data_IF_643589111830
#
_entry.id   IF_643589111830
#
_cell.length_a   1.000
_cell.length_b   1.000
_cell.length_c   1.000
_cell.angle_alpha   90.00
_cell.angle_beta   90.00
_cell.angle_gamma   90.00
#
_symmetry.space_group_name_H-M   'P 1'
#
loop_
_entity.id
_entity.type
_entity.pdbx_description
1 polymer ?
#
# COMPACT_ATOMS: atom_id res chain seq x y z
N UNK A 1 5.55 9.92 10.58
CA UNK A 1 4.96 9.13 9.06
C UNK A 1 4.01 8.02 8.78
N UNK A 2 3.14 7.17 8.04
CA UNK A 2 2.03 6.62 7.82
C UNK A 2 3.15 5.12 7.65
N UNK A 3 4.17 5.03 6.78
CA UNK A 3 5.06 4.29 6.98
C UNK A 3 6.46 4.16 7.48
N UNK A 4 7.11 3.86 7.66
CA UNK A 4 8.46 3.86 8.09
C UNK A 4 9.33 2.66 7.46
N UNK A 5 10.72 2.47 6.55
CA UNK A 5 11.05 1.81 6.27
C UNK A 5 12.22 0.65 7.35
N UNK A 6 12.52 -0.49 7.51
CA UNK A 6 13.11 -1.26 8.29
C UNK A 6 14.57 -1.36 7.75
N UNK A 7 15.49 -1.72 8.17
CA UNK A 7 16.89 -1.62 7.73
C UNK A 7 17.62 -3.23 7.35
N UNK A 8 17.39 -3.99 8.36
CA UNK A 8 17.52 -5.72 8.49
C UNK A 8 16.95 -6.20 9.65
N UNK A 9 16.08 -7.01 8.78
CA UNK A 9 15.91 -7.41 7.18
C UNK A 9 15.14 -6.68 6.60
N UNK A 10 15.28 -5.77 5.72
CA UNK A 10 14.74 -5.24 4.44
C UNK A 10 12.95 -5.02 4.82
N UNK A 11 12.31 -4.47 5.04
CA UNK A 11 10.79 -4.29 5.06
C UNK A 11 10.45 -2.84 5.61
N UNK A 12 8.87 -3.07 5.82
CA UNK A 12 8.05 -2.03 6.14
C UNK A 12 7.12 -1.95 7.33
N UNK A 13 7.52 -0.91 8.36
CA UNK A 13 6.18 -1.12 9.68
C UNK A 13 5.21 0.02 8.40
N UNK A 14 3.82 -0.14 8.63
CA UNK A 14 2.73 0.87 8.07
C UNK A 14 1.94 1.40 9.40
N UNK A 15 1.18 2.63 9.58
CA UNK A 15 0.15 2.71 10.24
C UNK A 15 -1.26 2.78 9.35
N UNK A 16 -2.61 2.25 9.16
CA UNK A 16 -3.60 2.62 8.66
C UNK A 16 -4.47 3.61 9.38
N UNK A 17 -5.25 3.70 8.10
CA UNK A 17 -6.63 4.70 8.75
C UNK A 17 -7.67 4.29 9.29
N UNK A 18 -7.56 2.57 9.96
CA UNK A 18 -8.29 2.16 10.85
C UNK A 18 -7.29 1.77 12.25
N UNK A 19 -6.03 2.69 12.58
CA UNK A 19 -5.59 2.57 13.50
C UNK A 19 -5.03 1.32 13.71
N UNK A 20 -4.99 0.40 12.72
CA UNK A 20 -3.67 -0.74 12.23
C UNK A 20 -2.57 -0.31 12.45
N UNK A 21 -1.92 -0.90 13.11
CA UNK A 21 0.09 -1.05 12.62
C UNK A 21 0.40 -2.62 12.50
N UNK A 22 0.95 -2.51 11.57
CA UNK A 22 1.37 -4.18 10.43
C UNK A 22 3.37 -3.76 10.38
N UNK A 23 4.14 -4.44 10.54
CA UNK A 23 5.32 -4.98 10.16
C UNK A 23 5.56 -5.89 9.02
N UNK A 24 5.96 -5.35 8.29
CA UNK A 24 6.15 -6.45 7.28
C UNK A 24 7.50 -6.77 6.94
N UNK A 25 8.16 -7.86 6.72
CA UNK A 25 9.65 -8.32 5.96
C UNK A 25 9.68 -8.48 4.63
N UNK A 26 10.94 -7.93 4.16
CA UNK A 26 11.35 -9.03 2.77
C UNK A 26 12.08 -10.00 3.10
N UNK A 27 11.59 -11.00 2.84
CA UNK A 27 12.72 -12.41 3.36
C UNK A 27 13.61 -13.08 2.07
N UNK A 28 14.35 -12.24 1.79
CA UNK A 28 15.40 -12.79 0.78
C UNK A 28 16.63 -12.91 1.21
N UNK A 29 17.20 -13.80 0.32
CA UNK A 29 18.50 -14.27 0.44
C UNK A 29 19.73 -13.26 0.83
N UNK A 30 19.24 -12.44 -0.31
CA UNK A 30 20.50 -11.29 -1.00
C UNK A 30 19.69 -10.05 -1.24
N UNK A 31 19.48 -9.21 -0.52
CA UNK A 31 18.58 -7.78 -0.86
C UNK A 31 19.18 -7.38 -2.01
N UNK A 32 18.83 -7.13 -3.03
CA UNK A 32 19.07 -6.11 -4.15
C UNK A 32 19.02 -4.96 -3.34
N UNK A 33 19.60 -4.38 -4.08
CA UNK A 33 19.43 -2.10 -3.99
C UNK A 33 18.04 -2.48 -4.71
N UNK A 34 17.41 -2.57 -5.38
CA UNK A 34 16.32 -2.42 -6.09
C UNK A 34 14.94 -2.75 -5.13
N UNK A 35 15.11 -3.80 -3.96
CA UNK A 35 14.36 -3.91 -2.52
C UNK A 35 14.36 -2.51 -1.90
N UNK A 36 15.16 -2.17 -1.75
CA UNK A 36 14.97 -1.26 -1.04
C UNK A 36 14.38 0.49 -1.96
N UNK A 37 14.82 0.38 -3.03
CA UNK A 37 13.56 1.52 -3.78
C UNK A 37 12.34 0.95 -3.44
N UNK A 38 12.04 0.01 -4.22
CA UNK A 38 10.69 -0.30 -4.31
C UNK A 38 9.97 -0.39 -2.76
N UNK A 39 10.85 -0.32 -1.49
CA UNK A 39 10.33 -0.16 -0.41
C UNK A 39 10.26 1.15 0.02
N UNK A 40 10.96 1.85 -0.78
CA UNK A 40 10.36 3.45 -0.72
C UNK A 40 9.56 4.19 -1.48
N UNK A 41 9.63 3.48 -2.86
CA UNK A 41 8.04 3.71 -3.23
C UNK A 41 6.52 3.13 -2.41
N UNK A 42 6.75 2.26 -2.61
CA UNK A 42 5.81 1.63 -1.08
C UNK A 42 5.19 2.46 -0.24
N UNK A 43 6.31 2.95 0.75
CA UNK A 43 6.20 3.77 1.23
C UNK A 43 5.76 5.15 1.23
N UNK A 44 6.12 5.67 0.06
CA UNK A 44 5.01 6.65 -0.22
C UNK A 44 3.15 6.28 -0.53
N UNK A 45 3.64 5.27 -0.25
CA UNK A 45 1.54 4.70 -1.33
C UNK A 45 0.68 4.44 0.14
N UNK A 46 1.90 4.23 1.31
CA UNK A 46 1.02 3.90 2.34
C UNK A 46 0.67 5.33 2.87
N UNK A 47 -0.16 5.23 3.17
CA UNK A 47 -1.10 6.78 4.04
C UNK A 47 -2.33 6.87 4.28
N UNK A 48 -3.30 7.10 5.25
CA UNK A 48 -4.97 7.41 5.63
C UNK A 48 -5.70 7.63 4.20
N UNK A 49 -6.65 6.62 3.70
CA UNK A 49 -7.45 6.98 2.81
C UNK A 49 -6.37 6.60 1.09
N UNK A 50 -4.66 6.61 1.03
CA UNK A 50 -4.46 6.08 0.41
C UNK A 50 -4.54 4.91 -1.00
N UNK A 51 -3.74 4.84 -1.50
CA UNK A 51 -3.75 3.43 -2.68
C UNK A 51 -3.85 1.85 -1.54
N UNK A 52 -2.90 2.31 -1.02
CA UNK A 52 -2.29 1.28 -0.14
C UNK A 52 -2.48 1.76 1.85
N UNK A 53 -3.61 1.09 2.03
CA UNK A 53 -4.26 1.38 3.30
C UNK A 53 -4.77 -0.02 4.33
N UNK A 54 -4.30 -0.68 3.91
CA UNK A 54 -4.51 -2.23 4.54
C UNK A 54 -3.13 -3.36 4.42
N UNK A 55 -2.96 -3.67 5.51
CA UNK A 55 -2.22 -5.35 5.40
C UNK A 55 -1.51 -6.13 4.55
N UNK A 56 -3.37 -6.17 3.71
CA UNK A 56 -3.58 -7.34 2.87
C UNK A 56 -2.70 -6.93 1.41
N UNK A 57 -3.47 -5.38 1.50
CA UNK A 57 -2.69 -4.83 -0.09
C UNK A 57 -1.09 -4.61 -0.02
N UNK A 58 -0.65 -4.39 1.32
CA UNK A 58 0.56 -4.31 1.79
C UNK A 58 1.47 -5.64 1.38
N UNK A 59 1.14 -6.43 1.70
CA UNK A 59 0.87 -8.30 1.45
C UNK A 59 1.64 -8.61 0.03
N UNK A 60 0.10 -7.83 -0.77
CA UNK A 60 0.21 -7.71 -2.60
C UNK A 60 1.18 -7.21 -3.26
N UNK A 61 1.86 -5.97 -2.41
CA UNK A 61 2.59 -5.11 -3.04
C UNK A 61 3.83 -5.96 -2.64
N UNK A 62 3.99 -6.45 -1.73
CA UNK A 62 5.47 -6.93 -1.26
C UNK A 62 5.60 -8.73 -2.05
N UNK A 63 4.57 -9.33 -2.60
CA UNK A 63 4.57 -10.21 -3.47
C UNK A 63 5.32 -9.78 -4.30
N UNK A 64 4.89 -8.50 -5.41
CA UNK A 64 5.53 -8.13 -6.54
C UNK A 64 7.15 -7.93 -6.13
N UNK A 65 7.54 -7.15 -5.00
CA UNK A 65 8.57 -7.31 -4.80
C UNK A 65 9.63 -8.51 -4.40
N UNK A 66 9.30 -9.40 -4.74
CA UNK A 66 9.71 -10.70 -3.99
C UNK A 66 9.77 -11.35 -5.56
N UNK A 67 8.73 -11.30 -6.07
CA UNK A 67 8.39 -11.55 -7.38
C UNK A 67 9.77 -11.26 -8.91
N UNK A 68 9.70 -9.51 -8.37
CA UNK A 68 10.58 -9.26 -9.43
C UNK A 68 12.06 -9.09 -8.54
N UNK A 69 12.23 -9.26 -7.49
CA UNK A 69 13.89 -9.05 -7.26
C UNK A 69 13.89 -10.48 -7.50
N UNK A 70 13.16 -11.92 -7.70
CA UNK A 70 13.77 -13.07 -7.55
C UNK A 70 13.58 -13.24 -9.24
N UNK A 71 13.16 -12.48 -10.38
CA UNK A 71 13.25 -12.23 -11.63
C UNK A 71 14.72 -11.56 -12.36
N UNK A 72 14.94 -10.53 -11.48
CA UNK A 72 16.39 -10.31 -11.78
C UNK A 72 17.64 -10.46 -11.10
N UNK A 73 17.38 -11.01 -10.07
CA UNK A 73 18.30 -12.32 -9.91
C UNK A 73 18.29 -13.37 -10.69
N UNK A 74 17.78 -14.18 -11.51
CA UNK A 74 17.62 -15.02 -12.10
C UNK A 74 18.63 -14.71 -13.46
N UNK A 75 18.62 -13.33 -13.76
CA UNK A 75 18.93 -12.76 -15.00
C UNK A 75 20.63 -11.84 -14.27
N UNK A 76 21.03 -12.22 -13.60
CA UNK A 76 22.32 -11.58 -12.92
C UNK A 76 22.52 -10.11 -12.65
N UNK A 77 21.23 -9.64 -12.61
CA UNK A 77 21.04 -8.10 -12.60
C UNK A 77 21.08 -7.72 -10.64
N UNK A 78 21.74 -6.99 -10.60
CA UNK A 78 22.18 -6.94 -9.26
C UNK A 78 22.14 -5.65 -8.40
N UNK A 79 21.35 -4.46 -9.33
CA UNK A 79 21.64 -3.18 -9.37
C UNK A 79 20.27 -2.57 -8.45
N UNK A 80 19.83 -1.45 -8.42
CA UNK A 80 18.92 -0.70 -7.97
C UNK A 80 18.27 0.08 -9.02
N UNK A 81 17.02 0.37 -8.73
CA UNK A 81 16.06 1.11 -9.90
C UNK A 81 16.60 1.80 -11.00
N UNK A 82 17.96 2.38 -10.65
CA UNK A 82 18.70 3.18 -11.66
C UNK A 82 19.47 2.67 -12.55
N UNK A 83 19.92 1.21 -12.43
CA UNK A 83 20.37 0.95 -13.10
C UNK A 83 19.50 -0.37 -14.12
N UNK A 84 18.00 0.03 -13.91
CA UNK A 84 16.95 -0.74 -14.59
C UNK A 84 17.25 -0.24 -16.04
N UNK A 85 17.41 -1.15 -17.13
CA UNK A 85 17.26 -0.77 -18.45
C UNK A 85 15.51 -1.16 -19.07
N UNK A 86 15.10 -0.57 -20.43
CA UNK A 86 13.77 -1.14 -20.33
C UNK A 86 13.30 -2.28 -20.78
N UNK A 87 14.24 -3.13 -20.95
CA UNK A 87 14.59 -4.79 -21.53
C UNK A 87 13.88 -5.74 -20.11
N UNK A 88 14.54 -5.37 -19.52
CA UNK A 88 14.34 -5.98 -17.99
C UNK A 88 12.38 -6.06 -17.24
N UNK A 89 11.93 -4.79 -17.25
CA UNK A 89 10.93 -4.52 -16.73
C UNK A 89 10.31 -5.04 -17.78
N UNK A 90 10.20 -4.94 -19.10
CA UNK A 90 8.81 -5.48 -20.11
C UNK A 90 9.19 -7.01 -19.90
N UNK A 91 10.38 -7.23 -20.07
CA UNK A 91 9.99 -9.31 -19.76
C UNK A 91 9.57 -9.65 -18.65
N UNK A 92 9.99 -8.96 -17.64
CA UNK A 92 9.22 -9.08 -16.42
C UNK A 92 7.31 -8.98 -16.96
N UNK A 93 7.33 -7.96 -16.90
CA UNK A 93 5.36 -7.18 -16.72
C UNK A 93 5.04 -8.00 -17.74
N UNK A 94 5.51 -9.04 -18.99
CA UNK A 94 5.08 -9.74 -20.22
C UNK A 94 4.41 -11.26 -19.17
N UNK A 95 4.57 -11.35 -18.37
CA UNK A 95 4.84 -12.94 -17.21
C UNK A 95 4.33 -12.88 -16.30
N UNK A 96 4.83 -11.43 -15.48
CA UNK A 96 4.30 -11.02 -14.07
C UNK A 96 2.45 -11.27 -13.48
N UNK A 97 1.67 -11.14 -14.92
CA UNK A 97 0.41 -10.33 -14.52
C UNK A 97 -0.11 -9.01 -13.87
N UNK A 98 -1.74 -8.76 -14.46
CA UNK A 98 -1.82 -7.48 -13.65
C UNK A 98 -1.46 -7.34 -12.58
N UNK A 99 -1.56 -8.42 -11.32
CA UNK A 99 -1.44 -7.67 -9.95
C UNK A 99 -0.20 -7.19 -9.99
N UNK A 100 1.08 -7.82 -10.56
CA UNK A 100 2.45 -7.53 -9.71
C UNK A 100 3.01 -6.79 -10.68
N UNK A 101 2.57 -6.64 -12.28
CA UNK A 101 2.78 -5.09 -13.15
C UNK A 101 2.58 -3.93 -12.06
N UNK A 102 0.93 -4.00 -12.38
CA UNK A 102 0.64 -2.54 -11.20
C UNK A 102 1.29 -2.41 -10.37
N UNK A 103 1.18 -3.51 -9.17
CA UNK A 103 2.17 -3.19 -7.91
C UNK A 103 3.49 -2.56 -8.14
N UNK A 104 4.48 -2.94 -9.03
CA UNK A 104 5.92 -2.82 -9.51
C UNK A 104 5.54 -1.47 -10.23
N UNK A 105 4.92 -1.39 -10.88
CA UNK A 105 4.60 -0.05 -11.64
C UNK A 105 4.32 1.34 -10.49
N UNK A 106 3.61 1.26 -10.00
CA UNK A 106 3.26 2.31 -8.96
C UNK A 106 4.19 2.68 -7.81
N UNK A 107 5.34 1.15 -7.47
CA UNK A 107 6.60 1.47 -6.62
C UNK A 107 7.37 2.08 -7.33
N UNK A 108 7.82 1.89 -8.48
CA UNK A 108 9.15 2.77 -9.10
C UNK A 108 8.68 3.69 -9.22
N UNK A 109 7.24 4.11 -9.83
CA UNK A 109 6.71 6.03 -10.17
C UNK A 109 6.60 6.52 -8.78
N UNK A 110 6.72 5.66 -7.63
CA UNK A 110 6.64 6.64 -6.72
C UNK A 110 7.45 7.06 -5.91
N UNK A 111 8.84 5.29 -5.75
CA UNK A 111 10.17 5.77 -5.83
C UNK A 111 10.72 7.13 -6.67
N UNK A 112 10.61 6.68 -7.86
CA UNK A 112 11.42 8.00 -8.89
C UNK A 112 10.51 9.55 -8.49
N UNK A 113 9.41 9.24 -7.96
CA UNK A 113 8.45 10.83 -7.64
C UNK A 113 9.67 11.23 -6.30
N UNK A 114 10.21 10.12 -5.28
CA UNK A 114 11.15 10.67 -4.42
C UNK A 114 12.34 11.00 -4.46
N UNK A 115 12.93 10.38 -5.48
CA UNK A 115 14.03 10.35 -5.79
C UNK A 115 14.84 10.40 -6.96
N UNK A 116 13.77 10.77 -8.34
CA UNK A 116 14.52 10.74 -9.10
C UNK A 116 15.46 9.87 -9.60
N UNK A 117 14.88 8.34 -9.38
CA UNK A 117 15.98 7.51 -9.96
C UNK A 117 16.04 6.86 -11.12
N UNK A 118 15.00 6.99 -11.47
CA UNK A 118 14.44 6.18 -12.84
C UNK A 118 15.16 6.66 -13.76
N UNK A 119 15.96 5.98 -14.77
CA UNK A 119 16.14 6.68 -16.48
C UNK A 119 15.10 7.06 -17.12
N UNK A 120 14.95 8.13 -18.05
CA UNK A 120 13.99 8.35 -18.47
C UNK A 120 13.35 7.58 -19.57
N UNK A 121 13.87 6.42 -20.10
CA UNK A 121 13.24 5.28 -20.93
C UNK A 121 12.43 4.20 -19.74
N UNK A 122 12.82 3.79 -19.03
CA UNK A 122 11.84 3.10 -17.78
C UNK A 122 10.97 4.14 -17.16
N UNK A 123 11.23 5.29 -16.42
CA UNK A 123 10.00 6.24 -16.10
C UNK A 123 9.20 6.47 -17.07
N UNK A 124 9.39 6.88 -18.72
CA UNK A 124 7.93 6.72 -19.61
C UNK A 124 7.46 5.44 -19.63
N UNK A 125 8.44 4.40 -19.62
CA UNK A 125 7.49 2.88 -19.70
C UNK A 125 6.48 2.51 -18.65
N UNK A 126 7.46 3.15 -17.10
CA UNK A 126 6.49 3.14 -15.99
C UNK A 126 5.00 3.78 -16.48
N UNK A 127 4.86 4.70 -16.75
CA UNK A 127 3.66 5.55 -17.03
C UNK A 127 2.90 4.99 -18.18
N UNK A 128 3.53 4.36 -19.13
CA UNK A 128 3.11 3.91 -20.08
C UNK A 128 2.27 3.06 -19.84
N UNK A 129 1.42 1.99 -21.17
CA UNK A 129 0.18 1.26 -20.70
C UNK A 129 0.48 0.02 -20.34
N UNK A 130 0.34 -0.95 -19.43
CA UNK A 130 0.04 -2.21 -18.76
C UNK A 130 0.18 -3.44 -20.07
N UNK A 131 1.31 -4.19 -20.26
CA UNK A 131 0.99 -5.23 -20.90
C UNK A 131 -0.16 -7.04 -20.74
N UNK A 132 -0.03 -7.06 -19.08
CA UNK A 132 -1.24 -7.68 -18.50
C UNK A 132 -2.86 -6.85 -18.86
N UNK A 133 -3.79 -7.96 -19.15
CA UNK A 133 -4.97 -7.09 -19.36
C UNK A 133 -5.53 -6.82 -17.55
N UNK A 134 -6.18 -6.07 -17.36
CA UNK A 134 -6.98 -6.23 -16.26
C UNK A 134 -7.41 -7.49 -16.10
N UNK A 135 -7.67 -7.92 -14.97
CA UNK A 135 -9.08 -8.97 -15.42
C UNK A 135 -10.65 -8.35 -15.19
N UNK A 136 -11.17 -8.72 -15.87
CA UNK A 136 -12.67 -8.73 -15.28
C UNK A 136 -13.55 -9.56 -14.40
N UNK A 137 -13.18 -8.22 -13.75
CA UNK A 137 -14.12 -9.01 -12.46
C UNK A 137 -15.47 -8.78 -12.69
N UNK A 138 -16.47 -9.94 -12.65
CA UNK A 138 -17.48 -10.07 -12.62
C UNK A 138 -18.23 -8.89 -11.87
N UNK A 139 -19.41 -7.92 -12.28
CA UNK A 139 -19.97 -7.61 -11.14
C UNK A 139 -20.65 -7.93 -9.93
N UNK A 140 -20.35 -7.49 -8.86
CA UNK A 140 -20.84 -8.36 -7.63
C UNK A 140 -22.02 -8.20 -7.41
N UNK A 141 -23.13 -9.48 -7.52
CA UNK A 141 -24.64 -9.49 -7.54
C UNK A 141 -25.18 -8.17 -6.50
N UNK A 142 -25.91 -6.99 -7.21
CA UNK A 142 -26.20 -6.44 -6.20
C UNK A 142 -27.15 -6.88 -4.98
N UNK A 143 -27.02 -6.38 -3.63
CA UNK A 143 -27.54 -6.69 -2.78
C UNK A 143 -29.00 -6.88 -3.01
N UNK A 144 -29.76 -7.84 -2.04
CA UNK A 144 -31.09 -8.21 -2.48
C UNK A 144 -31.62 -7.29 -1.20
N UNK A 145 -32.93 -6.63 -1.50
CA UNK A 145 -33.58 -6.01 -0.68
C UNK A 145 -33.61 -5.77 0.58
N UNK A 146 -33.37 -7.60 1.37
CA UNK A 146 -33.48 -7.60 2.58
C UNK A 146 -31.86 -7.25 3.19
N UNK A 147 -30.83 -7.75 2.25
CA UNK A 147 -29.56 -7.16 2.60
C UNK A 147 -29.15 -6.12 2.79
N UNK A 148 -30.06 -5.31 1.63
CA UNK A 148 -29.96 -3.64 1.77
C UNK A 148 -30.69 -2.79 2.99
N UNK A 149 -31.97 -3.48 3.61
CA UNK A 149 -32.13 -2.88 4.56
C UNK A 149 -31.40 -3.59 5.69
N UNK A 150 -30.86 -4.94 5.95
CA UNK A 150 -29.90 -5.12 6.95
C UNK A 150 -29.14 -4.18 7.31
N UNK A 151 -28.01 -4.05 5.88
CA UNK A 151 -27.21 -3.54 5.75
C UNK A 151 -27.10 -1.67 6.40
N UNK A 152 -28.62 -0.87 6.06
CA UNK A 152 -28.65 0.14 6.26
C UNK A 152 -29.19 0.23 7.71
N UNK A 153 -30.27 -1.13 8.40
CA UNK A 153 -29.96 -1.20 9.61
C UNK A 153 -28.78 -0.82 10.72
N UNK A 154 -27.90 -2.05 10.61
CA UNK A 154 -26.68 -1.89 10.63
C UNK A 154 -25.94 -0.30 10.95
N UNK A 155 -25.83 0.09 9.64
CA UNK A 155 -25.12 1.38 9.59
C UNK A 155 -25.45 2.21 10.19
N UNK A 156 -27.34 2.50 10.16
CA UNK A 156 -27.46 3.30 11.38
C UNK A 156 -27.22 3.32 12.72
N UNK A 157 -27.35 2.10 13.08
CA UNK A 157 -26.52 1.89 14.65
C UNK A 157 -25.66 2.17 15.08
N UNK A 158 -24.69 1.55 14.33
CA UNK A 158 -22.92 2.51 14.60
C UNK A 158 -23.36 3.27 14.38
N UNK A 159 -23.42 4.18 13.57
CA UNK A 159 -23.94 5.69 13.49
C UNK A 159 -24.15 5.91 15.12
N UNK A 160 -25.93 5.54 15.37
CA UNK A 160 -25.92 6.53 16.03
C UNK A 160 -25.33 6.51 17.72
N UNK A 161 -24.89 4.91 17.84
CA UNK A 161 -23.52 4.39 19.13
C UNK A 161 -22.67 5.24 19.07
N UNK A 162 -22.07 5.92 17.96
CA UNK A 162 -20.92 6.80 17.82
C UNK A 162 -21.23 7.97 18.23
N UNK A 163 -22.07 8.33 17.53
CA UNK A 163 -22.68 9.79 17.69
C UNK A 163 -23.12 9.87 18.99
N UNK A 164 -24.19 8.81 20.02
CA UNK A 164 -24.10 8.76 21.44
C UNK A 164 -22.79 8.46 22.50
N UNK A 165 -21.79 7.99 22.14
CA UNK A 165 -20.52 8.35 22.52
C UNK A 165 -19.63 9.34 22.42
N UNK A 166 -19.76 10.01 21.08
CA UNK A 166 -18.90 11.80 20.91
C UNK A 166 -20.05 12.72 21.67
N UNK A 167 -20.97 12.89 22.03
CA UNK A 167 -22.13 13.54 22.99
C UNK A 167 -21.84 13.28 24.08
N UNK A 168 -22.05 12.01 24.95
CA UNK A 168 -21.28 11.86 26.13
C UNK A 168 -20.04 12.31 26.29
N UNK A 169 -18.98 12.07 25.72
CA UNK A 169 -17.89 12.23 25.62
C UNK A 169 -17.49 13.99 25.55
N UNK A 170 -18.16 14.46 25.42
CA UNK A 170 -18.33 16.21 24.49
C UNK A 170 -18.98 16.75 26.19
N UNK A 171 -20.41 15.93 26.75
CA UNK A 171 -20.86 16.70 27.90
C UNK A 171 -19.97 16.28 29.07
N UNK A 172 -19.53 15.41 29.46
CA UNK A 172 -18.13 14.72 30.34
C UNK A 172 -17.25 16.14 30.11
N UNK A 173 -16.62 16.10 28.87
CA UNK A 173 -15.83 17.53 28.80
C UNK A 173 -16.07 18.54 29.61
N UNK A 174 -17.26 19.23 29.30
CA UNK A 174 -18.40 20.51 29.57
C UNK A 174 -18.82 20.45 30.73
N UNK A 175 -19.09 19.32 31.89
CA UNK A 175 -19.05 19.42 33.30
C UNK A 175 -17.70 18.87 33.79
N UNK A 176 -16.58 18.88 33.27
CA UNK A 176 -14.90 18.90 34.12
C UNK A 176 -14.71 19.95 34.88
N UNK A 177 -15.07 20.44 35.87
CA UNK A 177 -14.60 21.04 37.23
C UNK A 177 -13.37 21.31 36.65
N UNK A 178 -12.92 23.14 36.54
CA UNK A 178 -11.72 23.16 36.45
C UNK A 178 -10.65 22.96 37.62
N UNK A 179 -9.54 22.33 37.41
CA UNK A 179 -8.50 21.88 38.29
C UNK A 179 -8.20 22.86 39.48
N UNK A 180 -8.39 24.01 38.79
CA UNK A 180 -7.61 25.32 39.12
C UNK A 180 -8.79 25.99 40.61
N UNK A 181 -9.61 25.32 40.73
CA UNK A 181 -10.82 25.77 41.72
C UNK A 181 -10.34 25.49 43.26
N UNK A 182 -9.88 24.19 43.18
CA UNK A 182 -9.75 23.68 44.61
C UNK A 182 -8.28 24.01 45.39
N UNK A 183 -7.85 25.90 45.44
CA UNK A 183 -6.68 26.04 45.98
C UNK A 183 -7.46 26.62 47.06
#
# INVERSE_FOLDING_TARGET
MPAELLGDPAGISCAFSDGRRSRHVVVTPDPLPLVRDLLTGLAGLVHPHGPVDTPGTVTDYLAGVRDLAGFLRARGADGGAGALTRVLPVEYWMQAGWRHESATRRMLAAADAATGVLRPEVRALVAGRHFAAMPVTAPLQPYTEQEWERLHRVCRQVADEAFGRYRAARAGAAGGDDPRAAR
#
